data_IF_980393155746
#
_entry.id   IF_980393155746
#
_cell.length_a   1.000
_cell.length_b   1.000
_cell.length_c   1.000
_cell.angle_alpha   90.00
_cell.angle_beta   90.00
_cell.angle_gamma   90.00
#
_symmetry.space_group_name_H-M   'P 1'
#
loop_
_entity.id
_entity.type
_entity.pdbx_description
1 polymer ?
#
# COMPACT_ATOMS: atom_id res chain seq x y z
N UNK A 1 2.47 10.10 -18.81
CA UNK A 1 1.30 9.41 -18.53
C UNK A 1 1.77 7.94 -18.22
N UNK A 2 1.85 7.53 -16.74
CA UNK A 2 2.14 5.79 -16.49
C UNK A 2 0.53 5.08 -16.88
N UNK A 3 1.29 3.41 -16.72
CA UNK A 3 -0.12 2.53 -16.50
C UNK A 3 -1.16 2.94 -15.97
N UNK A 4 -2.24 2.52 -16.39
CA UNK A 4 -3.45 2.27 -15.29
C UNK A 4 -3.52 1.71 -14.47
N UNK A 5 -3.98 1.70 -13.17
CA UNK A 5 -4.12 0.55 -12.00
C UNK A 5 -4.91 -0.29 -12.93
N UNK A 6 -4.06 -1.78 -12.12
CA UNK A 6 -4.60 -2.88 -12.40
C UNK A 6 -6.27 -2.80 -11.62
N UNK A 7 -7.33 -3.70 -11.95
CA UNK A 7 -8.69 -4.06 -11.27
C UNK A 7 -8.36 -5.06 -10.15
N UNK A 8 -8.64 -5.03 -8.98
CA UNK A 8 -8.19 -5.90 -8.12
C UNK A 8 -9.21 -6.02 -6.85
N UNK A 9 -9.09 -7.24 -6.37
CA UNK A 9 -10.40 -7.71 -5.29
C UNK A 9 -9.62 -7.96 -4.31
N UNK A 10 -9.17 -7.82 -3.04
CA UNK A 10 -8.72 -7.59 -1.86
C UNK A 10 -9.64 -7.34 -1.14
N UNK A 11 -9.31 -8.06 0.52
CA UNK A 11 -10.13 -8.22 1.51
C UNK A 11 -9.56 -7.28 2.40
N UNK A 12 -10.62 -6.61 3.29
CA UNK A 12 -10.36 -5.38 4.48
C UNK A 12 -10.59 -6.28 5.61
N UNK A 13 -11.40 -7.13 5.36
CA UNK A 13 -11.42 -7.90 6.43
C UNK A 13 -11.68 -9.44 6.58
N UNK A 14 -11.57 -10.32 7.17
CA UNK A 14 -12.57 -11.66 7.12
C UNK A 14 -13.66 -11.13 6.13
N UNK A 15 -13.64 -12.22 4.64
CA UNK A 15 -14.89 -12.31 4.09
C UNK A 15 -15.46 -10.52 3.62
N UNK A 16 -14.81 -9.78 3.97
CA UNK A 16 -15.08 -8.64 3.29
C UNK A 16 -14.08 -7.81 2.34
N UNK A 17 -14.51 -7.80 1.03
CA UNK A 17 -14.30 -6.95 -0.57
C UNK A 17 -13.94 -5.91 -0.25
N UNK A 18 -12.45 -5.50 -1.20
CA UNK A 18 -11.98 -4.15 -0.95
C UNK A 18 -11.94 -4.58 -2.63
N UNK A 19 -12.63 -3.63 -3.70
CA UNK A 19 -12.33 -3.39 -5.05
C UNK A 19 -11.73 -1.70 -5.96
N UNK A 20 -11.58 -2.22 -6.12
CA UNK A 20 -10.91 -0.92 -7.10
C UNK A 20 -11.67 0.42 -6.78
N UNK A 21 -13.19 0.44 -7.10
CA UNK A 21 -13.93 1.33 -7.05
C UNK A 21 -14.40 1.79 -5.87
N UNK A 22 -14.02 1.11 -4.53
CA UNK A 22 -13.96 1.71 -3.32
C UNK A 22 -13.26 2.64 -3.07
N UNK A 23 -12.39 2.64 -3.48
CA UNK A 23 -10.79 3.66 -3.58
C UNK A 23 -11.65 4.63 -3.65
N UNK A 24 -10.58 5.85 -3.19
CA UNK A 24 -11.11 7.73 -2.96
C UNK A 24 -10.77 7.96 -4.19
N UNK A 25 -11.54 8.24 -5.36
CA UNK A 25 -11.06 8.49 -6.99
C UNK A 25 -10.17 10.54 -6.51
N UNK A 26 -10.47 11.08 -5.48
CA UNK A 26 -10.11 12.41 -5.41
C UNK A 26 -8.49 11.91 -4.69
N UNK A 27 -8.17 11.26 -4.75
CA UNK A 27 -7.12 10.96 -3.20
C UNK A 27 -5.92 10.22 -4.52
N UNK A 28 -4.33 10.43 -3.99
CA UNK A 28 -3.55 9.83 -4.20
C UNK A 28 -3.62 8.31 -3.90
N UNK A 29 -3.27 7.24 -4.23
CA UNK A 29 -3.10 5.88 -3.54
C UNK A 29 -1.67 5.77 -3.55
N UNK A 30 -0.94 5.32 -2.62
CA UNK A 30 0.04 4.28 -2.37
C UNK A 30 -0.26 2.79 -1.79
N UNK A 31 0.67 2.27 -2.65
CA UNK A 31 0.13 0.31 -2.34
C UNK A 31 1.46 -0.08 -2.13
N UNK A 32 1.70 -0.89 -0.63
CA UNK A 32 2.67 -1.49 -0.20
C UNK A 32 2.59 -2.64 -0.15
N UNK A 33 3.03 -3.71 -1.03
CA UNK A 33 3.29 -5.13 -1.03
C UNK A 33 4.00 -5.19 -0.29
N UNK A 34 3.94 -6.44 0.85
CA UNK A 34 4.32 -6.67 1.82
C UNK A 34 4.09 -7.88 2.48
N UNK A 35 5.81 -8.37 3.66
CA UNK A 35 5.00 -9.51 3.77
C UNK A 35 5.42 -9.31 5.67
N UNK A 36 4.83 -10.00 6.78
CA UNK A 36 5.39 -9.54 7.63
C UNK A 36 6.39 -10.29 8.32
N UNK A 37 7.11 -10.84 7.57
CA UNK A 37 8.24 -11.34 8.05
C UNK A 37 9.44 -10.94 7.32
N UNK A 38 9.05 -9.70 6.88
CA UNK A 38 10.10 -9.30 6.04
C UNK A 38 10.89 -7.99 6.50
N UNK A 39 11.73 -8.21 6.74
CA UNK A 39 12.68 -6.82 7.47
C UNK A 39 12.81 -5.47 7.13
N UNK A 40 12.93 -5.54 5.48
CA UNK A 40 12.64 -4.32 5.12
C UNK A 40 11.50 -3.63 4.94
N UNK A 41 10.44 -4.65 4.62
CA UNK A 41 8.80 -4.21 5.30
C UNK A 41 8.67 -3.34 6.32
N UNK A 42 9.14 -4.03 7.60
CA UNK A 42 9.14 -3.74 8.90
C UNK A 42 9.55 -2.13 9.20
N UNK A 43 10.88 -1.77 8.36
CA UNK A 43 11.67 -0.61 8.51
C UNK A 43 10.90 0.25 7.84
N UNK A 44 10.34 0.21 6.14
CA UNK A 44 9.12 0.95 5.50
C UNK A 44 8.32 1.22 6.56
N UNK A 45 7.28 0.43 7.75
CA UNK A 45 5.80 0.47 8.33
C UNK A 45 6.43 1.60 9.24
N UNK A 46 8.14 1.59 9.70
CA UNK A 46 8.26 1.68 11.18
C UNK A 46 8.67 3.77 10.36
N UNK A 47 9.22 3.63 9.65
CA UNK A 47 9.72 4.93 8.98
C UNK A 47 8.53 5.71 8.74
N UNK A 48 7.52 5.07 7.74
CA UNK A 48 6.24 6.08 7.21
C UNK A 48 5.13 6.24 8.34
N UNK A 49 5.14 5.63 9.09
CA UNK A 49 3.70 6.08 10.51
C UNK A 49 4.26 7.20 10.96
N UNK A 50 5.05 7.67 11.69
CA UNK A 50 5.80 9.19 12.10
C UNK A 50 5.72 9.83 10.84
N UNK A 51 5.33 9.86 9.63
CA UNK A 51 5.09 10.79 8.78
C UNK A 51 3.86 10.68 8.35
N UNK A 52 2.94 10.18 8.25
CA UNK A 52 1.93 9.94 8.05
C UNK A 52 1.01 11.57 8.24
N UNK A 53 0.65 12.43 8.75
CA UNK A 53 0.45 13.58 9.02
C UNK A 53 0.28 14.48 8.15
N UNK A 54 1.77 14.22 6.88
CA UNK A 54 2.36 15.06 6.13
C UNK A 54 1.59 14.76 4.91
N UNK A 55 1.43 13.22 4.74
CA UNK A 55 0.64 12.82 3.58
C UNK A 55 -0.48 13.14 3.53
N UNK A 56 -1.02 14.43 2.71
CA UNK A 56 -2.16 14.99 2.57
C UNK A 56 -2.74 14.66 0.39
N UNK A 57 -4.39 14.61 1.01
CA UNK A 57 -4.90 14.19 0.01
C UNK A 57 -4.31 12.46 -0.72
N UNK A 58 -3.79 11.63 -0.09
CA UNK A 58 -3.16 10.50 -0.55
C UNK A 58 -3.70 9.36 0.82
N UNK A 59 -3.82 8.41 0.35
CA UNK A 59 -4.20 6.88 0.90
C UNK A 59 -3.01 5.66 0.58
N UNK A 60 -2.79 5.65 2.16
CA UNK A 60 -1.70 4.26 2.22
C UNK A 60 -2.08 3.16 2.32
N UNK A 61 -2.13 1.95 1.40
CA UNK A 61 -2.60 0.42 1.87
C UNK A 61 -1.65 -0.27 1.99
N UNK A 62 -1.32 -0.83 2.62
CA UNK A 62 -0.28 -2.33 2.90
C UNK A 62 -1.08 -3.38 2.64
N UNK A 63 -0.44 -4.11 1.82
CA UNK A 63 -1.16 -5.70 0.89
C UNK A 63 -0.38 -6.80 1.19
N UNK A 64 -1.27 -7.67 1.39
CA UNK A 64 0.14 -8.97 1.69
C UNK A 64 -0.94 -10.43 1.77
N UNK A 65 -0.32 -11.44 1.39
CA UNK A 65 -0.84 -12.47 1.00
C UNK A 65 -0.86 -13.49 2.45
N UNK A 66 -0.38 -13.00 3.04
CA UNK A 66 -0.20 -14.00 4.56
C UNK A 66 -1.52 -13.87 4.87
N UNK A 67 -1.54 -14.91 6.10
CA UNK A 67 -2.76 -15.06 6.85
C UNK A 67 -3.19 -13.28 7.96
N UNK A 68 -4.49 -13.77 8.13
CA UNK A 68 -4.70 -12.38 8.62
C UNK A 68 -4.56 -12.64 10.28
N UNK A 69 -4.15 -13.15 10.60
CA UNK A 69 -3.59 -13.33 11.80
C UNK A 69 -2.48 -12.83 12.03
N UNK A 70 -1.29 -13.01 11.26
CA UNK A 70 0.09 -12.41 10.64
C UNK A 70 -0.60 -10.85 10.09
N UNK A 71 -1.57 -10.62 9.84
CA UNK A 71 -1.42 -9.42 9.26
C UNK A 71 -1.90 -8.64 10.19
N UNK A 72 -2.53 -8.61 11.06
CA UNK A 72 -3.15 -8.25 12.50
C UNK A 72 -2.28 -7.97 13.66
N UNK A 73 -0.87 -8.97 13.64
CA UNK A 73 0.22 -8.84 14.36
C UNK A 73 1.12 -7.75 13.75
N UNK A 74 1.07 -7.52 12.47
CA UNK A 74 1.72 -6.73 12.23
C UNK A 74 1.33 -5.10 12.01
N UNK A 75 0.41 -4.61 11.76
CA UNK A 75 -0.59 -4.14 11.61
C UNK A 75 -0.75 -3.16 13.12
N UNK A 76 -0.78 -4.54 13.84
CA UNK A 76 -0.52 -3.58 15.73
C UNK A 76 0.99 -3.24 15.96
N UNK A 77 1.64 -4.36 15.37
CA UNK A 77 2.84 -3.97 16.17
C UNK A 77 3.58 -2.65 15.47
N UNK A 78 3.09 -1.92 13.94
CA UNK A 78 3.71 -1.20 13.92
C UNK A 78 2.63 0.34 13.70
N UNK A 79 1.18 -0.07 14.31
CA UNK A 79 -0.01 0.89 14.32
C UNK A 79 -0.14 1.48 13.07
N UNK A 80 -0.54 0.69 12.16
CA UNK A 80 -0.36 0.93 10.94
C UNK A 80 -1.65 1.66 10.50
N UNK A 81 -2.88 0.93 11.40
CA UNK A 81 -4.77 1.36 10.60
C UNK A 81 -4.64 2.33 11.72
N UNK A 82 -4.27 2.28 13.44
CA UNK A 82 -4.11 3.42 14.01
C UNK A 82 -3.90 4.77 13.67
N UNK A 83 -2.79 4.98 12.91
CA UNK A 83 -2.21 6.14 12.12
C UNK A 83 -2.90 6.34 10.87
N UNK A 84 -4.18 5.51 10.07
CA UNK A 84 -4.46 5.72 9.22
C UNK A 84 -4.47 5.00 8.15
N UNK A 85 -3.50 4.01 8.09
CA UNK A 85 -2.45 3.41 6.79
C UNK A 85 -3.97 2.49 6.71
N UNK A 86 -4.23 2.06 5.44
CA UNK A 86 -5.29 0.70 5.24
C UNK A 86 -4.41 -0.38 5.46
N UNK A 87 -5.11 -1.78 5.61
CA UNK A 87 -4.56 -2.92 5.64
C UNK A 87 -5.15 -3.81 5.04
N UNK A 88 -4.94 -4.40 3.79
CA UNK A 88 -5.39 -5.67 2.93
C UNK A 88 -4.46 -6.28 2.59
N UNK A 89 -5.73 -7.77 2.88
CA UNK A 89 -5.48 -9.17 1.98
C UNK A 89 -5.23 -9.40 0.70
N UNK A 90 -4.37 -9.71 0.19
CA UNK A 90 -4.39 -10.19 -1.24
C UNK A 90 -4.37 -11.93 -0.98
N UNK A 91 -5.95 -12.52 -0.44
CA UNK A 91 -6.18 -13.86 -0.38
C UNK A 91 -5.36 -14.51 -1.09
N UNK A 92 -5.89 -14.51 -2.77
CA UNK A 92 -5.86 -15.44 -3.71
C UNK A 92 -4.28 -15.05 -4.27
N UNK A 93 -3.55 -13.95 -3.72
CA UNK A 93 -2.38 -13.59 -5.00
C UNK A 93 -2.81 -13.10 -6.31
N UNK A 94 -4.21 -12.80 -6.38
CA UNK A 94 -4.26 -12.23 -8.04
C UNK A 94 -3.67 -10.63 -7.85
N UNK A 95 -3.56 -9.93 -6.78
CA UNK A 95 -3.00 -8.64 -7.26
C UNK A 95 -1.85 -8.72 -7.31
N UNK A 96 -0.93 -9.84 -6.81
CA UNK A 96 0.40 -9.57 -7.31
C UNK A 96 0.60 -10.22 -8.43
N UNK A 97 -0.27 -10.94 -9.00
CA UNK A 97 0.06 -11.22 -10.52
C UNK A 97 -0.32 -9.73 -11.60
N UNK A 98 -1.69 -9.05 -10.77
CA UNK A 98 -2.36 -8.30 -11.71
C UNK A 98 -0.74 -6.60 -12.02
N UNK A 99 -0.60 -6.47 -10.61
CA UNK A 99 1.01 -5.57 -9.90
C UNK A 99 1.68 -6.14 -10.83
N UNK A 100 2.04 -7.18 -10.98
CA UNK A 100 3.59 -7.59 -11.47
C UNK A 100 3.98 -7.33 -10.09
N UNK A 101 3.92 -8.08 -9.02
CA UNK A 101 5.02 -7.47 -7.81
C UNK A 101 5.91 -8.55 -7.83
N UNK A 102 7.28 -7.94 -7.64
CA UNK A 102 8.80 -8.36 -7.72
C UNK A 102 9.14 -8.98 -6.56
N UNK A 103 10.38 -8.12 -5.88
CA UNK A 103 10.50 -8.28 -4.50
C UNK A 103 9.91 -7.05 -3.86
N UNK A 104 9.33 -7.53 -2.80
CA UNK A 104 9.10 -7.15 -1.19
C UNK A 104 10.14 -6.27 0.07
N UNK A 105 9.25 -5.37 0.18
CA UNK A 105 8.23 -4.21 -0.18
C UNK A 105 8.51 -3.70 -1.65
N UNK A 106 7.15 -3.87 -2.31
CA UNK A 106 7.15 -3.19 -3.80
C UNK A 106 6.11 -2.15 -3.71
N UNK A 107 6.58 -1.16 -4.04
CA UNK A 107 5.42 0.34 -3.72
C UNK A 107 5.09 0.69 -5.06
N UNK A 108 3.82 1.27 -5.15
CA UNK A 108 3.65 1.67 -6.50
C UNK A 108 2.47 3.27 -6.24
N UNK A 109 2.60 3.82 -6.58
CA UNK A 109 2.76 5.58 -6.09
C UNK A 109 1.38 5.49 -7.59
N UNK A 110 0.32 5.80 -7.47
CA UNK A 110 -0.87 6.41 -8.53
C UNK A 110 -1.24 7.84 -8.03
N UNK A 111 -1.72 8.48 -9.01
CA UNK A 111 -2.12 10.11 -8.94
C UNK A 111 -3.68 9.55 -8.84
N UNK A 112 -4.58 10.86 -8.40
CA UNK A 112 -5.73 10.69 -8.88
C UNK A 112 -6.77 10.40 -9.90
N UNK A 113 -5.80 10.36 -11.21
CA UNK A 113 -6.39 10.15 -12.30
C UNK A 113 -6.09 8.01 -12.25
N UNK A 114 -5.34 7.68 -11.32
CA UNK A 114 -5.56 5.93 -11.11
C UNK A 114 -4.33 5.78 -12.05
N UNK A 115 -3.50 6.96 -12.28
CA UNK A 115 -2.12 6.12 -13.33
C UNK A 115 -0.68 6.18 -12.77
N UNK A 116 0.21 5.81 -13.15
CA UNK A 116 1.52 4.88 -12.32
C UNK A 116 1.96 6.47 -12.03
N UNK A 117 2.59 6.70 -10.90
CA UNK A 117 3.95 7.97 -11.18
C UNK A 117 5.12 7.05 -11.02
N UNK A 118 5.22 6.06 -9.88
CA UNK A 118 6.56 5.60 -9.79
C UNK A 118 6.46 4.14 -9.34
N UNK A 119 7.70 3.64 -9.29
CA UNK A 119 7.26 2.01 -9.01
C UNK A 119 8.68 1.99 -8.11
N UNK A 120 8.48 1.42 -6.81
CA UNK A 120 9.75 1.24 -6.02
C UNK A 120 9.94 -0.46 -5.46
N UNK A 121 10.93 -0.97 -5.79
CA UNK A 121 11.37 -2.04 -5.43
C UNK A 121 12.56 -2.62 -4.06
N UNK A 122 11.64 -2.29 -2.98
CA UNK A 122 12.68 -2.09 -1.96
C UNK A 122 12.11 -0.54 -1.39
N UNK A 123 12.67 -0.90 0.11
CA UNK A 123 12.48 0.40 1.24
C UNK A 123 12.46 1.94 0.35
N UNK A 124 12.04 2.71 0.18
CA UNK A 124 11.75 4.03 0.18
C UNK A 124 11.49 5.12 1.28
N UNK A 125 11.81 6.35 0.80
CA UNK A 125 12.50 6.69 2.09
C UNK A 125 11.05 8.05 2.21
N UNK A 126 10.40 7.98 3.38
CA UNK A 126 8.84 8.90 3.61
C UNK A 126 9.13 10.48 2.03
N UNK A 127 10.54 11.10 2.60
CA UNK A 127 10.29 12.21 1.61
C UNK A 127 10.37 11.83 0.58
N UNK A 128 10.66 10.81 -0.56
CA UNK A 128 10.47 11.00 -1.14
C UNK A 128 8.84 10.34 -1.85
N UNK A 129 8.35 9.63 -1.23
CA UNK A 129 6.74 9.51 -1.18
C UNK A 129 6.41 10.61 -1.31
N UNK A 130 6.56 11.55 -0.44
CA UNK A 130 5.73 12.90 -0.10
C UNK A 130 6.16 13.80 -1.41
N UNK A 131 7.20 13.31 -2.38
CA UNK A 131 7.66 14.37 -3.28
C UNK A 131 6.52 13.96 -4.43
N UNK A 132 6.56 12.48 -4.26
CA UNK A 132 5.62 11.90 -5.26
C UNK A 132 4.39 12.05 -5.66
N UNK A 133 3.59 12.42 -4.39
CA UNK A 133 2.31 12.83 -4.23
C UNK A 133 2.21 13.98 -4.86
N UNK A 134 3.46 15.16 -3.99
CA UNK A 134 3.03 16.35 -4.14
C UNK A 134 3.61 16.94 -5.68
N UNK A 135 3.81 16.22 -6.36
CA UNK A 135 4.68 16.78 -7.78
C UNK A 135 2.88 17.12 -8.55
N UNK A 136 1.74 16.60 -8.19
CA UNK A 136 0.43 17.30 -8.69
C UNK A 136 -0.36 18.14 -8.19
#
# INVERSE_FOLDING_TARGET
>A
MGPRMPEFTFEKAENVTFVKKDLDEKKNAIFVFFHPNCRHCENEAQSLVPEMPKFKNTDIYFISKAEWKDITVFDSTYALSKNGIHVLRDAKGEGKAKFKVSDIPNIFVYDTYQELVVEYMNEVKPAELLKDVQAK
#
